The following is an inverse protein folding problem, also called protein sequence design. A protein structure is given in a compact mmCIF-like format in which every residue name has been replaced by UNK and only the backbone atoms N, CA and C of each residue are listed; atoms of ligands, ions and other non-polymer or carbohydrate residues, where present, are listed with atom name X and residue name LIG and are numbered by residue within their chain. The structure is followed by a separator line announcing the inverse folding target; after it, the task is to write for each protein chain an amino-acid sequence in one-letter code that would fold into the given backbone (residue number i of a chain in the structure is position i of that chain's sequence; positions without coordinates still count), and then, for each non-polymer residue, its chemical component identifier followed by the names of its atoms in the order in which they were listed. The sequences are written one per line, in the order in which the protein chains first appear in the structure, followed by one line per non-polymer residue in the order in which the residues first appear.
data_IF_394893864483
#
_entry.id   IF_394893864483
#
_cell.length_a   1.000
_cell.length_b   1.000
_cell.length_c   1.000
_cell.angle_alpha   90.00
_cell.angle_beta   90.00
_cell.angle_gamma   90.00
#
_symmetry.space_group_name_H-M   'P 1'
#
loop_
_entity.id
_entity.type
_entity.pdbx_description
1 polymer ?
#
# COMPACT_ATOMS: atom_id res chain seq x y z
N UNK A 1 1.66 6.99 -1.09
CA UNK A 1 1.37 7.90 -2.52
C UNK A 1 2.32 7.44 -3.81
N UNK A 2 1.69 6.26 -4.54
CA UNK A 2 2.32 5.75 -5.57
C UNK A 2 2.46 7.37 -6.73
N UNK A 3 1.32 7.91 -6.84
CA UNK A 3 1.55 9.40 -7.95
C UNK A 3 2.54 10.25 -7.75
N UNK A 4 3.42 10.40 -6.88
CA UNK A 4 4.17 11.66 -6.60
C UNK A 4 5.40 10.82 -5.74
N UNK A 5 5.98 10.06 -5.45
CA UNK A 5 6.43 8.94 -4.61
C UNK A 5 6.25 9.52 -2.90
N UNK A 6 6.97 8.66 -2.23
CA UNK A 6 7.31 9.09 -0.89
C UNK A 6 8.65 8.83 -0.31
N UNK A 7 8.73 9.96 1.10
CA UNK A 7 8.16 10.60 1.02
C UNK A 7 8.18 11.68 0.27
N UNK A 8 6.85 12.59 0.45
CA UNK A 8 7.08 14.28 -0.80
C UNK A 8 7.54 15.29 0.09
N UNK A 9 7.92 15.03 1.52
CA UNK A 9 8.17 16.17 2.38
C UNK A 9 6.76 17.46 2.30
N UNK A 10 8.30 18.72 2.44
CA UNK A 10 7.75 19.89 2.38
C UNK A 10 7.13 20.35 1.06
N UNK A 11 7.28 19.91 -0.24
CA UNK A 11 6.20 19.81 -1.68
C UNK A 11 4.93 19.49 -1.06
N UNK A 12 4.21 18.94 -0.03
CA UNK A 12 3.14 18.79 0.44
C UNK A 12 2.69 19.87 1.20
N UNK A 13 3.23 21.00 1.64
CA UNK A 13 2.63 22.54 2.04
C UNK A 13 2.71 23.32 0.79
N UNK A 14 2.84 22.61 -0.34
CA UNK A 14 2.54 23.96 -1.82
C UNK A 14 1.38 23.29 -2.23
N UNK A 15 0.61 24.21 -2.22
CA UNK A 15 -1.31 24.36 -2.60
C UNK A 15 -0.45 23.90 -4.46
N UNK A 16 -0.08 24.34 -5.50
CA UNK A 16 -0.09 24.10 -6.73
C UNK A 16 0.68 22.36 -6.75
N UNK A 17 1.62 21.90 -6.08
CA UNK A 17 1.78 20.56 -6.02
C UNK A 17 0.65 19.62 -5.55
N UNK A 18 0.02 20.17 -4.83
CA UNK A 18 -1.33 19.35 -4.75
C UNK A 18 -1.99 19.34 -5.75
N UNK A 19 -2.65 20.65 -6.98
CA UNK A 19 -3.08 20.44 -7.18
C UNK A 19 -2.83 19.95 -8.79
N UNK A 20 -1.63 19.30 -9.08
CA UNK A 20 -1.07 19.14 -10.06
C UNK A 20 -1.16 17.58 -9.65
N UNK A 21 -0.79 17.04 -8.36
CA UNK A 21 -1.30 15.49 -8.10
C UNK A 21 -2.95 15.32 -8.15
N UNK A 22 -3.69 16.05 -8.32
CA UNK A 22 -5.12 16.21 -8.44
C UNK A 22 -5.18 15.92 -10.21
N UNK A 23 -5.00 17.03 -10.47
CA UNK A 23 -4.31 17.34 -12.07
C UNK A 23 -4.38 15.60 -12.84
N UNK A 24 -3.02 15.16 -12.27
CA UNK A 24 -2.49 13.89 -12.87
C UNK A 24 -3.09 12.61 -12.52
N UNK A 25 -3.68 12.76 -11.12
CA UNK A 25 -4.64 11.51 -10.79
C UNK A 25 -5.91 11.26 -12.25
N UNK A 26 -6.77 12.68 -12.08
CA UNK A 26 -7.60 12.70 -13.34
C UNK A 26 -7.27 12.62 -14.34
N UNK A 27 -5.96 12.93 -14.77
CA UNK A 27 -5.86 12.38 -16.22
C UNK A 27 -5.29 11.05 -16.33
N UNK A 28 -4.71 10.26 -15.32
CA UNK A 28 -4.53 8.86 -15.52
C UNK A 28 -5.95 8.18 -15.45
N UNK A 29 -6.90 8.68 -14.38
CA UNK A 29 -8.26 8.04 -14.44
C UNK A 29 -8.71 7.89 -15.78
N UNK A 30 -9.02 8.66 -16.59
CA UNK A 30 -9.68 8.77 -17.86
C UNK A 30 -8.84 7.92 -18.45
N UNK A 31 -7.53 6.92 -18.22
CA UNK A 31 -7.34 6.45 -18.95
C UNK A 31 -7.33 4.84 -18.69
N UNK A 32 -8.01 5.00 -17.33
CA UNK A 32 -8.46 3.23 -16.92
C UNK A 32 -9.57 2.83 -17.38
N UNK A 33 -9.66 1.86 -18.30
CA UNK A 33 -10.80 1.56 -18.60
C UNK A 33 -10.80 -0.44 -18.77
N UNK A 34 -11.72 -1.21 -18.57
CA UNK A 34 -12.00 -2.21 -18.34
C UNK A 34 -11.26 -3.04 -17.07
N UNK A 35 -10.24 -2.62 -15.99
CA UNK A 35 -10.00 -2.53 -14.71
C UNK A 35 -10.42 -1.93 -14.11
N UNK A 36 -10.07 -2.00 -12.29
CA UNK A 36 -9.95 -1.41 -11.25
C UNK A 36 -8.62 -0.94 -11.24
N UNK A 37 -8.49 0.18 -10.64
CA UNK A 37 -7.29 0.58 -10.77
C UNK A 37 -7.22 1.60 -9.20
N UNK A 38 -6.31 0.83 -8.15
CA UNK A 38 -5.91 1.51 -6.75
C UNK A 38 -4.27 2.23 -6.56
N UNK A 39 -4.34 3.61 -6.42
CA UNK A 39 -3.86 4.15 -6.48
C UNK A 39 -3.42 5.41 -5.50
N UNK A 40 -2.09 5.41 -4.92
CA UNK A 40 -1.50 6.22 -3.44
C UNK A 40 -1.51 7.77 -4.05
N UNK A 41 -2.25 8.49 -3.75
CA UNK A 41 -1.88 10.08 -3.84
C UNK A 41 -2.29 11.32 -2.43
N UNK A 42 -1.56 12.09 -2.51
CA UNK A 42 -2.01 13.57 -1.86
C UNK A 42 -3.38 13.62 -1.67
N UNK A 43 -3.83 14.17 -1.47
CA UNK A 43 -5.58 14.70 -1.48
C UNK A 43 -5.86 15.47 -0.38
N UNK A 44 -6.20 16.73 -1.06
CA UNK A 44 -7.01 18.22 -0.54
C UNK A 44 -8.32 18.01 -0.22
N UNK A 45 -9.37 17.52 0.58
CA UNK A 45 -10.31 17.74 0.68
C UNK A 45 -11.31 18.05 2.23
N UNK A 46 -11.69 19.19 1.77
CA UNK A 46 -12.49 20.29 3.27
C UNK A 46 -11.61 21.21 3.42
N UNK A 47 -10.20 21.68 2.98
CA UNK A 47 -9.46 22.33 3.18
C UNK A 47 -8.27 21.40 4.02
N UNK A 48 -8.34 20.40 4.39
CA UNK A 48 -7.60 19.62 4.85
C UNK A 48 -6.38 18.63 3.59
N UNK A 49 -5.26 18.19 4.12
CA UNK A 49 -4.84 17.17 3.23
C UNK A 49 -4.70 15.82 4.39
N UNK A 50 -4.64 14.79 3.11
CA UNK A 50 -4.66 13.52 3.23
C UNK A 50 -3.78 12.84 2.77
N UNK A 51 -3.12 11.76 3.41
CA UNK A 51 -2.56 10.69 2.25
C UNK A 51 -3.86 9.38 2.32
N UNK A 52 -3.94 9.69 0.59
CA UNK A 52 -5.61 8.89 0.58
C UNK A 52 -4.57 7.98 -0.68
N UNK A 53 -6.00 6.97 -1.24
CA UNK A 53 -5.98 5.87 -2.06
C UNK A 53 -7.10 6.11 -2.92
N UNK A 54 -7.05 6.28 -4.10
CA UNK A 54 -8.38 6.53 -5.43
C UNK A 54 -8.50 5.31 -5.34
N UNK A 55 -9.69 4.36 -5.74
CA UNK A 55 -10.37 3.66 -6.83
C UNK A 55 -10.78 4.07 -7.89
N UNK A 56 -9.94 3.63 -9.09
CA UNK A 56 -10.53 4.44 -10.64
C UNK A 56 -11.02 3.06 -11.13
N UNK A 57 -12.28 3.17 -11.69
CA UNK A 57 -12.66 2.26 -12.20
C UNK A 57 -13.83 2.84 -13.77
N UNK A 58 -13.29 2.63 -14.92
CA UNK A 58 -13.90 3.14 -16.33
C UNK A 58 -14.20 4.74 -16.50
N UNK A 59 -12.78 5.24 -16.29
CA UNK A 59 -12.28 6.69 -16.66
C UNK A 59 -12.68 7.55 -15.42
N UNK A 60 -13.38 7.02 -14.14
CA UNK A 60 -13.50 7.70 -12.68
C UNK A 60 -12.60 7.72 -11.80
N UNK A 61 -13.19 7.99 -10.56
CA UNK A 61 -12.76 7.63 -9.44
C UNK A 61 -14.24 7.47 -8.76
N UNK A 62 -14.45 6.28 -8.15
CA UNK A 62 -15.43 6.27 -7.24
C UNK A 62 -15.32 6.03 -6.13
N UNK A 63 -14.43 5.68 -5.43
CA UNK A 63 -14.02 5.67 -4.11
C UNK A 63 -12.65 6.56 -3.82
N UNK A 64 -12.68 7.17 -2.27
CA UNK A 64 -11.40 7.29 -2.04
C UNK A 64 -11.29 7.09 -0.61
N UNK A 65 -10.17 6.50 -0.27
CA UNK A 65 -9.45 5.90 1.46
C UNK A 65 -8.51 6.98 1.78
N UNK A 66 -9.27 7.69 2.96
CA UNK A 66 -7.93 8.53 3.60
C UNK A 66 -7.46 7.79 4.84
N UNK A 67 -6.30 7.36 4.63
CA UNK A 67 -5.49 6.99 5.97
C UNK A 67 -5.19 7.43 7.27
N UNK A 68 -5.75 6.11 8.02
CA UNK A 68 -5.87 6.22 9.54
C UNK A 68 -4.94 6.40 10.50
N UNK A 69 -4.01 5.97 10.02
CA UNK A 69 -2.72 6.14 11.01
C UNK A 69 -1.58 6.55 10.64
N UNK A 70 -1.48 7.89 10.88
CA UNK A 70 -0.30 8.61 10.36
C UNK A 70 1.61 8.38 11.25
N UNK A 71 2.17 8.02 10.71
CA UNK A 71 3.65 7.26 11.58
C UNK A 71 3.92 8.86 12.13
N UNK A 72 4.82 9.47 13.04
CA UNK A 72 5.23 10.25 13.29
C UNK A 72 6.55 9.99 14.11
N UNK A 73 7.14 8.74 14.01
CA UNK A 73 8.48 8.26 14.54
C UNK A 73 9.62 7.69 13.60
N UNK A 74 11.02 7.39 14.06
CA UNK A 74 12.06 7.24 12.98
C UNK A 74 12.37 8.62 11.90
N UNK A 75 11.98 7.84 10.45
CA UNK A 75 11.90 8.12 9.17
C UNK A 75 10.47 9.18 8.99
N UNK A 76 9.14 8.90 9.70
CA UNK A 76 8.20 9.30 9.21
C UNK A 76 8.00 10.41 10.17
N UNK A 77 7.18 11.52 9.57
CA UNK A 77 6.75 13.00 9.68
C UNK A 77 5.32 13.03 8.82
N UNK A 78 4.69 12.13 9.02
CA UNK A 78 3.35 11.80 8.31
C UNK A 78 2.56 13.16 9.17
N UNK A 79 2.25 12.89 10.41
CA UNK A 79 0.95 14.08 11.31
C UNK A 79 1.48 15.84 10.96
N UNK A 80 2.67 16.03 10.18
CA UNK A 80 3.07 17.34 9.95
C UNK A 80 2.53 17.83 9.01
N UNK A 81 2.01 17.16 7.78
CA UNK A 81 1.19 16.64 6.51
C UNK A 81 -0.46 16.43 6.00
N UNK A 82 -0.44 16.09 7.19
CA UNK A 82 -1.33 15.09 6.97
C UNK A 82 -2.60 14.63 7.89
N UNK A 83 -4.00 15.50 7.66
CA UNK A 83 -4.65 14.55 8.92
C UNK A 83 -5.56 13.04 8.42
N UNK A 84 -5.59 12.79 9.97
CA UNK A 84 -6.39 10.98 10.02
C UNK A 84 -7.41 10.92 9.32
N UNK A 85 -7.86 9.78 8.56
CA UNK A 85 -9.15 9.14 8.24
C UNK A 85 -9.50 8.29 8.98
N UNK A 86 -11.01 8.15 9.05
CA UNK A 86 -11.34 7.39 9.92
C UNK A 86 -12.67 6.44 9.24
N UNK A 87 -12.99 6.29 8.01
CA UNK A 87 -13.81 5.83 7.43
C UNK A 87 -13.53 4.63 6.51
N UNK A 88 -13.82 3.55 6.54
CA UNK A 88 -13.88 2.54 5.60
C UNK A 88 -13.84 2.84 4.41
N UNK A 89 -12.87 2.28 3.23
CA UNK A 89 -13.09 2.40 1.94
C UNK A 89 -13.71 1.06 1.83
N UNK A 90 -14.50 0.16 1.43
CA UNK A 90 -15.01 -1.14 0.79
C UNK A 90 -15.64 -0.98 -0.69
N UNK A 91 -15.58 -1.65 -1.55
CA UNK A 91 -15.94 -1.26 -2.79
C UNK A 91 -15.75 -3.00 -3.56
N UNK A 92 -16.65 -3.20 -4.50
CA UNK A 92 -17.07 -4.18 -4.98
C UNK A 92 -16.03 -4.62 -6.43
N UNK A 93 -15.39 -5.68 -6.02
CA UNK A 93 -14.78 -6.26 -7.22
C UNK A 93 -14.97 -7.57 -7.67
N UNK A 94 -15.75 -7.60 -8.99
CA UNK A 94 -16.08 -9.21 -9.29
C UNK A 94 -16.49 -10.09 -8.10
N UNK A 95 -17.93 -9.50 -7.34
CA UNK A 95 -18.29 -10.30 -6.20
C UNK A 95 -17.84 -10.40 -5.21
N UNK A 96 -16.38 -9.65 -4.95
CA UNK A 96 -15.70 -9.74 -4.06
C UNK A 96 -15.64 -8.61 -3.38
N UNK A 97 -15.97 -8.09 -2.12
CA UNK A 97 -15.65 -7.10 -1.19
C UNK A 97 -14.36 -6.32 -0.45
N UNK A 98 -13.63 -5.28 -1.33
CA UNK A 98 -12.28 -5.61 -1.25
C UNK A 98 -12.31 -3.88 -0.14
N UNK A 99 -11.52 -4.25 0.71
CA UNK A 99 -11.38 -3.23 1.61
C UNK A 99 -9.92 -2.94 1.22
N UNK A 100 -9.49 -1.42 1.95
CA UNK A 100 -8.18 -0.53 1.50
C UNK A 100 -8.05 0.10 2.67
N UNK A 101 -6.45 0.04 2.98
CA UNK A 101 -5.17 0.29 3.96
C UNK A 101 -3.88 0.96 3.37
N UNK A 102 -4.23 1.73 3.89
CA UNK A 102 -2.63 2.33 3.76
C UNK A 102 -0.93 2.07 4.43
N UNK A 103 -0.61 1.46 4.37
CA UNK A 103 0.83 0.96 5.05
C UNK A 103 1.02 1.22 6.28
N UNK A 104 0.98 2.01 7.70
CA UNK A 104 1.15 2.08 9.30
C UNK A 104 -0.24 1.74 9.58
N UNK A 105 -1.53 1.97 8.45
CA UNK A 105 -2.90 1.15 9.15
C UNK A 105 -2.74 -0.38 9.56
N UNK A 106 -1.96 -1.20 8.60
CA UNK A 106 -1.97 -2.43 9.02
C UNK A 106 -1.16 -2.57 10.60
N UNK A 107 -0.19 -1.66 10.87
CA UNK A 107 0.61 -2.25 12.08
C UNK A 107 0.45 -1.85 13.04
N UNK A 108 -1.01 -1.55 13.36
CA UNK A 108 -1.62 -1.43 14.92
C UNK A 108 -3.08 -1.89 14.20
N UNK A 109 -3.98 -2.88 15.56
CA UNK A 109 -5.08 -2.76 15.31
C UNK A 109 -6.29 -1.42 15.06
N UNK A 110 -7.19 -1.54 14.47
CA UNK A 110 -7.97 -0.79 14.18
C UNK A 110 -8.65 -0.12 12.82
N UNK A 111 -7.58 0.07 11.65
CA UNK A 111 -8.22 0.43 10.48
C UNK A 111 -8.55 -1.20 9.97
N UNK A 112 -7.47 -2.14 10.07
CA UNK A 112 -8.10 -3.57 9.32
C UNK A 112 -9.53 -3.74 10.13
N UNK A 113 -9.86 -3.72 11.19
CA UNK A 113 -11.00 -4.10 12.03
C UNK A 113 -11.96 -3.28 11.19
N UNK A 114 -11.73 -1.80 10.84
CA UNK A 114 -13.05 -0.89 10.00
C UNK A 114 -13.26 -1.19 8.85
N UNK A 115 -12.72 -1.34 8.15
CA UNK A 115 -12.65 -2.19 7.07
C UNK A 115 -13.47 -3.65 6.95
N UNK A 116 -13.25 -4.51 8.08
CA UNK A 116 -13.95 -6.03 8.69
C UNK A 116 -15.19 -5.52 8.83
N UNK A 117 -15.29 -4.02 9.93
CA UNK A 117 -16.51 -3.74 10.49
C UNK A 117 -17.98 -3.33 8.86
N UNK A 118 -17.28 -2.95 7.93
CA UNK A 118 -17.97 -2.41 7.12
C UNK A 118 -17.90 -3.68 6.17
N UNK A 119 -17.86 -4.79 6.25
CA UNK A 119 -17.82 -5.78 5.21
C UNK A 119 -17.14 -6.67 3.94
N UNK A 120 -15.64 -5.98 4.69
CA UNK A 120 -14.46 -6.61 3.93
C UNK A 120 -14.47 -8.22 3.84
N UNK A 121 -13.82 -8.51 2.93
CA UNK A 121 -14.08 -10.15 2.32
C UNK A 121 -12.23 -10.35 1.94
N UNK A 122 -11.47 -8.86 1.40
CA UNK A 122 -10.36 -8.86 1.43
C UNK A 122 -9.67 -7.77 1.65
N UNK A 123 -8.41 -7.60 1.79
CA UNK A 123 -8.26 -6.14 2.10
C UNK A 123 -6.51 -6.07 1.10
N UNK A 124 -6.75 -4.88 0.93
CA UNK A 124 -5.79 -4.29 -0.55
C UNK A 124 -5.09 -3.34 0.77
N UNK A 125 -3.37 -3.62 0.35
CA UNK A 125 -2.71 -2.53 1.53
C UNK A 125 -1.88 -2.03 0.63
N UNK A 126 -1.85 -0.56 0.22
CA UNK A 126 -0.30 0.06 -0.58
C UNK A 126 0.62 0.44 1.03
N UNK A 127 1.83 0.37 -0.12
CA UNK A 127 2.62 0.60 1.15
C UNK A 127 4.08 1.17 0.41
N UNK A 128 4.64 2.21 0.92
CA UNK A 128 5.55 2.69 0.76
C UNK A 128 7.26 2.46 2.27
N UNK A 129 6.87 1.33 2.24
CA UNK A 129 7.50 0.95 4.09
C UNK A 129 8.77 0.31 3.53
N UNK A 130 9.95 1.57 3.91
CA UNK A 130 11.45 1.11 3.82
C UNK A 130 12.15 -0.09 3.96
N UNK A 131 12.76 -0.14 3.02
CA UNK A 131 14.29 -1.39 3.70
C UNK A 131 15.00 -1.71 5.18
N UNK A 132 15.02 -2.30 6.08
CA UNK A 132 15.54 -2.56 6.86
C UNK A 132 16.03 -3.69 7.13
N UNK A 133 17.03 -4.54 7.57
CA UNK A 133 17.83 -5.74 7.96
C UNK A 133 16.22 -6.49 8.48
N UNK A 134 16.14 -7.88 7.75
CA UNK A 134 14.94 -8.52 8.40
C UNK A 134 13.44 -7.90 8.97
N UNK A 135 13.18 -6.84 7.80
CA UNK A 135 11.76 -5.89 7.79
C UNK A 135 10.60 -6.76 7.32
N UNK A 136 11.44 -7.98 6.28
CA UNK A 136 10.04 -8.48 5.65
C UNK A 136 9.49 -9.55 6.56
N UNK A 137 10.57 -10.28 7.36
CA UNK A 137 10.03 -10.85 8.13
C UNK A 137 8.74 -10.73 9.33
N UNK A 138 9.24 -9.43 9.55
CA UNK A 138 8.38 -8.52 10.07
C UNK A 138 7.31 -8.08 10.33
N UNK A 139 7.27 -7.45 8.11
CA UNK A 139 5.98 -7.53 7.84
C UNK A 139 5.16 -8.84 8.01
N UNK A 140 5.16 -9.99 7.58
CA UNK A 140 3.96 -10.86 7.52
C UNK A 140 3.80 -11.06 9.12
N UNK A 141 4.70 -11.44 10.02
CA UNK A 141 4.36 -11.02 11.67
C UNK A 141 3.08 -10.31 11.90
N UNK A 142 2.91 -8.74 11.58
CA UNK A 142 2.28 -7.71 11.37
C UNK A 142 0.70 -8.19 11.13
N UNK A 143 1.03 -8.71 9.35
CA UNK A 143 0.13 -8.88 8.96
C UNK A 143 -0.82 -10.22 9.40
N UNK A 144 -0.20 -10.93 9.75
CA UNK A 144 -0.61 -12.34 10.87
C UNK A 144 -1.49 -12.09 11.86
N UNK A 145 -1.26 -11.11 12.99
CA UNK A 145 -1.70 -10.41 13.88
C UNK A 145 -2.96 -9.64 13.45
N UNK A 146 -2.49 -9.27 12.06
CA UNK A 146 -4.10 -8.34 11.54
C UNK A 146 -5.28 -9.48 11.02
N UNK A 147 -4.56 -10.73 10.25
CA UNK A 147 -5.41 -11.50 9.82
C UNK A 147 -5.79 -12.45 11.06
N UNK A 148 -5.31 -12.33 12.22
CA UNK A 148 -5.90 -13.14 13.58
C UNK A 148 -7.24 -12.39 14.17
N UNK A 149 -7.02 -11.12 13.76
CA UNK A 149 -7.71 -10.30 14.26
C UNK A 149 -9.36 -10.42 13.24
N UNK A 150 -8.98 -9.94 11.82
CA UNK A 150 -10.12 -9.70 11.04
C UNK A 150 -10.47 -11.10 10.54
N UNK A 151 -9.68 -12.12 10.01
CA UNK A 151 -10.09 -13.16 9.16
C UNK A 151 -10.29 -13.06 7.69
N UNK A 152 -9.32 -11.61 7.40
CA UNK A 152 -9.58 -10.85 6.26
C UNK A 152 -8.03 -11.53 5.46
N UNK A 153 -7.65 -11.94 4.33
CA UNK A 153 -6.71 -12.48 3.51
C UNK A 153 -6.27 -10.84 2.59
N UNK A 154 -4.81 -11.07 2.58
CA UNK A 154 -4.31 -9.48 2.36
C UNK A 154 -3.01 -9.82 1.03
N UNK A 155 -3.23 -8.42 0.11
CA UNK A 155 -2.27 -7.98 -0.44
C UNK A 155 -1.53 -7.24 0.02
N UNK A 156 -0.43 -6.75 0.59
CA UNK A 156 0.78 -6.20 0.58
C UNK A 156 1.66 -5.60 -0.35
N UNK A 157 1.13 -4.51 -1.08
CA UNK A 157 1.64 -4.17 -2.17
C UNK A 157 2.67 -2.78 -1.79
N UNK A 158 4.15 -3.58 -1.90
CA UNK A 158 5.06 -2.35 -1.31
C UNK A 158 5.83 -1.97 -2.68
N UNK A 159 6.42 -0.57 -2.42
CA UNK A 159 7.22 0.36 -2.88
C UNK A 159 8.30 0.07 -3.63
N UNK A 160 9.14 0.02 -4.35
CA UNK A 160 10.05 -0.17 -5.02
C UNK A 160 11.68 1.12 -5.72
N UNK A 161 12.12 0.95 -5.04
CA UNK A 161 13.43 2.49 -5.24
C UNK A 161 13.79 2.91 -4.20
N UNK A 162 14.58 4.10 -4.55
CA UNK A 162 15.18 4.57 -3.66
C UNK A 162 15.33 6.44 -3.68
N UNK A 163 15.10 7.07 -2.64
CA UNK A 163 14.24 8.28 -2.23
C UNK A 163 15.18 9.00 -1.23
N UNK A 164 16.00 10.29 -1.10
CA UNK A 164 16.72 10.73 -0.31
C UNK A 164 17.48 9.25 0.49
N UNK A 165 17.42 9.35 1.73
CA UNK A 165 17.90 8.46 2.49
C UNK A 165 17.31 7.46 2.40
N UNK A 166 16.24 6.85 2.11
CA UNK A 166 15.24 5.82 2.20
C UNK A 166 15.47 4.68 0.43
N UNK A 167 15.47 3.40 1.16
CA UNK A 167 15.32 2.46 -0.16
C UNK A 167 14.18 1.81 0.35
N UNK A 168 13.32 1.56 -0.87
CA UNK A 168 11.99 0.54 -0.35
C UNK A 168 12.68 -0.66 -1.70
N UNK A 169 12.18 -1.91 -0.87
CA UNK A 169 12.55 -3.04 -1.28
C UNK A 169 11.68 -3.81 -2.12
N UNK A 170 10.50 -3.51 -2.24
CA UNK A 170 9.36 -3.91 -2.64
C UNK A 170 9.25 -5.27 -2.25
N UNK A 171 9.54 -6.48 -2.51
CA UNK A 171 9.29 -7.71 -1.88
C UNK A 171 7.24 -7.60 -1.43
N UNK A 172 6.66 -7.68 -2.42
CA UNK A 172 5.06 -7.76 -1.98
C UNK A 172 4.60 -8.91 -2.17
N UNK A 173 3.48 -9.02 -1.32
CA UNK A 173 3.07 -10.40 -1.05
C UNK A 173 1.85 -10.51 -0.38
N UNK A 174 1.31 -11.68 -0.93
CA UNK A 174 0.15 -12.07 -0.12
C UNK A 174 -0.07 -12.96 0.46
N UNK A 175 -0.93 -12.98 1.55
CA UNK A 175 -1.37 -14.11 2.78
C UNK A 175 -2.83 -14.17 2.61
N UNK A 176 -3.12 -15.69 3.12
CA UNK A 176 -4.60 -16.48 3.11
C UNK A 176 -4.68 -15.99 4.41
N UNK A 177 -6.40 -15.78 4.81
CA UNK A 177 -6.83 -15.93 5.91
C UNK A 177 -6.20 -16.77 7.04
N UNK A 178 -5.72 -17.51 7.28
CA UNK A 178 -4.73 -18.28 8.10
C UNK A 178 -3.43 -18.38 8.33
N UNK A 179 -3.21 -17.00 7.27
CA UNK A 179 -2.05 -16.07 7.65
C UNK A 179 -0.49 -16.91 6.99
N UNK A 180 -1.19 -18.16 5.99
CA UNK A 180 0.13 -18.36 5.35
C UNK A 180 0.17 -17.68 3.81
N UNK A 181 1.73 -17.29 3.79
CA UNK A 181 2.68 -16.88 2.61
C UNK A 181 1.80 -17.68 1.15
N UNK A 182 0.72 -16.82 0.67
CA UNK A 182 0.86 -17.67 -0.87
C UNK A 182 1.72 -16.92 -1.70
N UNK A 183 1.48 -16.28 -1.56
CA UNK A 183 2.70 -15.57 -2.48
C UNK A 183 3.83 -14.43 -2.40
N UNK A 184 4.99 -14.42 -2.83
CA UNK A 184 5.40 -12.96 -2.99
C UNK A 184 6.45 -12.36 -4.23
N UNK A 185 6.88 -11.32 -4.20
CA UNK A 185 7.09 -11.28 -5.81
C UNK A 185 8.46 -10.56 -5.52
N UNK A 186 9.06 -10.17 -6.52
CA UNK A 186 10.82 -9.95 -6.59
C UNK A 186 11.25 -8.52 -5.91
N UNK A 187 12.08 -8.90 -4.70
CA UNK A 187 12.90 -7.26 -4.29
C UNK A 187 13.72 -6.80 -4.64
N UNK A 188 14.11 -5.36 -4.62
CA UNK A 188 14.71 -4.70 -5.20
C UNK A 188 14.42 -4.48 -6.64
N UNK A 189 13.47 -4.94 -7.47
CA UNK A 189 12.74 -4.79 -8.57
C UNK A 189 11.50 -4.54 -8.73
N UNK A 190 11.36 -4.02 -9.87
CA UNK A 190 10.15 -3.73 -10.38
C UNK A 190 9.33 -5.10 -11.05
N UNK A 191 8.33 -5.43 -10.43
CA UNK A 191 7.35 -6.65 -10.79
C UNK A 191 5.82 -6.29 -11.30
N UNK A 192 5.13 -6.51 -12.52
CA UNK A 192 4.52 -7.23 -12.56
C UNK A 192 3.38 -8.50 -12.79
N UNK A 193 2.83 -8.95 -11.02
CA UNK A 193 2.49 -9.98 -11.24
C UNK A 193 0.70 -10.05 -11.11
N UNK A 194 0.43 -10.97 -11.94
CA UNK A 194 -1.06 -11.26 -11.85
C UNK A 194 -1.17 -12.60 -10.57
N UNK A 195 -2.34 -12.59 -9.79
CA UNK A 195 -2.48 -13.27 -8.77
C UNK A 195 -4.39 -13.58 -9.03
N UNK A 196 -4.26 -14.71 -8.56
CA UNK A 196 -5.91 -15.23 -8.38
C UNK A 196 -6.40 -15.33 -7.58
N UNK A 197 -7.70 -15.07 -7.40
CA UNK A 197 -8.10 -14.96 -6.08
C UNK A 197 -9.53 -15.37 -6.55
N UNK A 198 -9.83 -16.46 -5.53
CA UNK A 198 -11.70 -17.30 -5.66
C UNK A 198 -11.78 -17.92 -4.19
N UNK A 199 -12.61 -18.12 -4.00
CA UNK A 199 -13.90 -19.10 -3.01
C UNK A 199 -12.83 -18.22 -1.38
N UNK A 200 -11.92 -16.65 -1.23
CA UNK A 200 -11.77 -16.37 -0.16
C UNK A 200 -10.58 -16.83 0.15
N UNK A 201 -9.79 -17.57 -1.05
CA UNK A 201 -8.29 -17.96 -0.75
C UNK A 201 -7.38 -17.89 -2.02
N UNK A 202 -6.26 -17.48 -2.02
CA UNK A 202 -4.93 -17.30 -3.61
C UNK A 202 -4.82 -18.64 -4.23
N UNK A 203 -5.22 -18.65 -5.42
CA UNK A 203 -4.70 -20.04 -5.92
C UNK A 203 -3.45 -20.37 -6.71
N UNK A 204 -2.54 -18.90 -6.97
CA UNK A 204 -1.28 -18.55 -6.98
C UNK A 204 -0.46 -18.73 -5.89
N UNK A 205 0.59 -19.64 -6.01
CA UNK A 205 1.72 -20.24 -4.91
C UNK A 205 2.87 -20.11 -5.58
N UNK A 206 3.81 -18.93 -5.12
CA UNK A 206 5.11 -18.59 -5.62
C UNK A 206 5.66 -18.05 -4.14
N UNK A 207 6.60 -19.01 -3.57
CA UNK A 207 7.09 -18.30 -2.39
C UNK A 207 8.83 -18.07 -2.66
N UNK A 208 9.76 -17.42 -2.98
CA UNK A 208 11.29 -17.36 -3.35
C UNK A 208 11.50 -17.85 -1.86
N UNK A 209 12.81 -18.68 -2.41
CA UNK A 209 13.71 -19.06 -1.15
C UNK A 209 14.47 -18.26 -0.27
N UNK A 210 15.06 -18.02 0.95
CA UNK A 210 14.97 -16.50 1.75
C UNK A 210 16.56 -16.28 1.10
N UNK A 211 16.33 -15.22 0.87
CA UNK A 211 18.14 -14.57 0.83
C UNK A 211 18.96 -14.53 2.15
N UNK A 212 20.39 -14.59 2.05
CA UNK A 212 21.21 -14.02 3.27
C UNK A 212 20.82 -12.74 3.22
N UNK A 213 20.73 -12.23 4.42
CA UNK A 213 21.01 -10.65 4.63
C UNK A 213 21.88 -9.79 4.31
N UNK A 214 23.25 -10.25 3.86
CA UNK A 214 24.25 -9.51 3.12
C UNK A 214 23.73 -9.52 1.98
N UNK A 215 23.26 -10.47 1.04
CA UNK A 215 22.82 -10.21 -0.19
C UNK A 215 21.69 -8.99 -0.27
N UNK A 216 20.53 -8.93 0.26
CA UNK A 216 19.74 -7.45 0.83
C UNK A 216 20.12 -6.55 1.13
N UNK A 217 20.96 -6.40 1.74
CA UNK A 217 21.71 -5.45 2.38
C UNK A 217 22.84 -4.89 0.82
N UNK A 218 23.29 -5.73 -0.10
CA UNK A 218 23.65 -5.11 -1.07
C UNK A 218 23.28 -4.95 -2.08
N UNK A 219 22.04 -5.55 -2.45
CA UNK A 219 21.44 -4.76 -3.30
C UNK A 219 20.44 -3.78 -3.32
N UNK A 220 20.31 -3.76 -1.53
CA UNK A 220 19.56 -2.13 -0.98
C UNK A 220 20.67 -1.30 -1.41
N UNK A 221 22.08 -1.54 -1.34
CA UNK A 221 23.13 -0.44 -1.20
C UNK A 221 22.63 0.37 -3.08
N UNK A 222 22.97 -1.04 -3.61
CA UNK A 222 22.91 -0.57 -5.37
C UNK A 222 21.79 -0.05 -5.74
N UNK A 223 20.48 -0.32 -5.25
CA UNK A 223 19.34 -0.13 -5.86
C UNK A 223 19.21 1.84 -5.04
N UNK A 224 20.15 2.18 -3.59
CA UNK A 224 20.09 4.01 -3.26
C UNK A 224 21.40 4.24 -4.30
N UNK A 225 22.07 3.75 -4.73
CA UNK A 225 22.85 4.44 -5.49
C UNK A 225 22.66 4.34 -6.78
N UNK A 226 21.50 3.84 -7.68
CA UNK A 226 21.00 3.69 -8.83
C UNK A 226 20.15 4.56 -9.15
N UNK A 227 19.01 4.86 -8.16
CA UNK A 227 18.18 5.99 -8.06
C UNK A 227 18.38 7.15 -7.57
#
# INVERSE_FOLDING_TARGET
LALCGYPAEDLLLRPAFIDTCADELAALAAQVQGITALVGYPALFGGERYNAAAVIRDGRITHTYFKHRLPNYEVFDEERYFEPGHEACVFELKGVRVGVNICADVWESGAADVARGAGAELLLVLNASPFHMNKQALRYEVLRERIADTGLPVVYCNLVGGQDELVFDGGSFALDRDGTLAWQGASFAEELAVLRFADGAWLDRSVPEPRPVEAEVYDALVLGVRD
#
